data_IF_809013907549
#
_entry.id   IF_809013907549
#
_cell.length_a   1.000
_cell.length_b   1.000
_cell.length_c   1.000
_cell.angle_alpha   90.00
_cell.angle_beta   90.00
_cell.angle_gamma   90.00
#
_symmetry.space_group_name_H-M   'P 1'
#
loop_
_entity.id
_entity.type
_entity.pdbx_description
1 polymer ?
#
# COMPACT_ATOMS: atom_id res chain seq x y z
N UNK A 1 6.85 -2.58 1.65
CA UNK A 1 7.95 -2.60 0.63
C UNK A 1 8.62 -4.27 0.87
N UNK A 2 8.64 -4.84 2.30
CA UNK A 2 8.52 -6.26 2.43
C UNK A 2 8.02 -7.59 1.93
N UNK A 3 6.42 -7.23 1.29
CA UNK A 3 5.73 -7.98 1.08
C UNK A 3 6.20 -8.06 -0.23
N UNK A 4 5.95 -7.48 -1.20
CA UNK A 4 6.84 -7.48 -2.39
C UNK A 4 8.03 -8.31 -2.75
N UNK A 5 9.37 -8.21 -1.80
CA UNK A 5 10.15 -9.14 -1.80
C UNK A 5 10.12 -10.62 -1.35
N UNK A 6 9.34 -10.37 -0.24
CA UNK A 6 8.65 -12.02 0.34
C UNK A 6 7.89 -12.59 -0.84
N UNK A 7 6.87 -12.00 -1.45
CA UNK A 7 6.43 -12.47 -2.88
C UNK A 7 7.10 -12.62 -3.71
N UNK A 8 8.10 -11.97 -4.31
CA UNK A 8 9.33 -12.45 -5.31
C UNK A 8 10.12 -13.91 -4.92
N UNK A 9 10.13 -14.23 -2.76
CA UNK A 9 11.15 -14.92 -2.85
C UNK A 9 10.27 -16.29 -2.49
N UNK A 10 9.29 -16.02 -2.27
CA UNK A 10 8.14 -17.13 -1.99
C UNK A 10 7.23 -17.35 -3.26
N UNK A 11 7.79 -17.44 -4.74
CA UNK A 11 7.31 -18.03 -5.91
C UNK A 11 5.67 -17.16 -6.15
N UNK A 12 5.51 -15.61 -5.78
CA UNK A 12 4.40 -14.99 -5.34
C UNK A 12 3.76 -15.35 -5.09
N UNK A 13 4.00 -15.73 -3.54
CA UNK A 13 3.27 -15.92 -2.69
C UNK A 13 2.89 -17.33 -2.29
N UNK A 14 3.26 -18.44 -3.38
CA UNK A 14 2.86 -19.72 -3.15
C UNK A 14 3.87 -20.70 -2.72
N UNK A 15 5.04 -20.57 -2.34
CA UNK A 15 6.31 -21.31 -1.59
C UNK A 15 7.04 -21.20 -0.62
N UNK A 16 7.10 -21.91 0.31
CA UNK A 16 7.86 -21.49 1.20
C UNK A 16 8.75 -22.97 1.84
N UNK A 17 9.96 -23.16 1.14
CA UNK A 17 10.29 -24.36 0.98
C UNK A 17 9.75 -25.32 0.67
N UNK A 18 9.73 -26.83 1.22
CA UNK A 18 8.39 -27.76 1.04
C UNK A 18 7.31 -27.38 1.40
N UNK A 19 6.82 -26.29 1.73
CA UNK A 19 5.32 -25.92 1.59
C UNK A 19 4.66 -24.99 1.05
N UNK A 20 3.34 -25.47 0.27
CA UNK A 20 2.72 -24.95 -0.49
C UNK A 20 1.84 -23.83 0.64
N UNK A 21 1.98 -22.44 -0.11
CA UNK A 21 0.92 -21.43 0.44
C UNK A 21 -0.53 -21.20 -0.68
N UNK A 22 -1.17 -20.65 0.18
CA UNK A 22 -2.42 -20.19 -0.38
C UNK A 22 -1.95 -18.46 -0.54
N UNK A 23 -1.75 -17.62 -1.75
CA UNK A 23 -1.30 -16.76 -1.98
C UNK A 23 -2.64 -15.58 -1.66
N UNK A 24 -3.57 -16.38 -1.70
CA UNK A 24 -4.48 -15.11 -0.61
C UNK A 24 -5.17 -14.90 0.64
N UNK A 25 -4.59 -15.45 0.89
CA UNK A 25 -3.67 -15.54 2.91
C UNK A 25 -2.82 -15.31 2.88
N UNK A 26 -2.09 -14.76 2.18
CA UNK A 26 -0.60 -14.55 2.29
C UNK A 26 -0.42 -12.60 2.82
N UNK A 27 -0.32 -12.30 3.94
CA UNK A 27 -0.19 -10.73 4.89
C UNK A 27 0.60 -10.66 5.39
N UNK A 28 0.86 -9.74 5.03
CA UNK A 28 2.62 -8.37 5.94
C UNK A 28 2.11 -7.16 6.64
N UNK A 29 1.42 -7.14 7.64
CA UNK A 29 1.84 -5.80 8.56
C UNK A 29 -0.13 -5.12 8.05
N UNK A 30 -0.71 -5.76 7.21
CA UNK A 30 -1.95 -5.09 6.97
C UNK A 30 -2.31 -4.91 5.61
N UNK A 31 -1.53 -6.11 4.68
CA UNK A 31 -1.67 -5.63 3.27
C UNK A 31 -1.55 -7.64 2.66
N UNK A 32 -2.61 -7.48 1.93
CA UNK A 32 -2.42 -8.87 0.45
C UNK A 32 -3.14 -8.19 -0.78
N UNK A 33 -2.68 -8.81 -1.65
CA UNK A 33 -2.95 -8.78 -2.58
C UNK A 33 -4.31 -9.20 -3.26
N UNK A 34 -4.62 -7.83 -4.02
CA UNK A 34 -6.43 -8.30 -4.35
C UNK A 34 -6.05 -9.44 -5.33
N UNK A 35 -7.45 -10.59 -4.99
CA UNK A 35 -7.26 -11.82 -5.68
C UNK A 35 -8.02 -11.45 -7.09
N UNK A 36 -7.52 -10.95 -8.53
CA UNK A 36 -8.56 -11.04 -9.48
C UNK A 36 -8.84 -12.87 -9.95
N UNK A 37 -10.24 -13.08 -9.89
CA UNK A 37 -10.84 -14.49 -10.10
C UNK A 37 -10.31 -15.12 -11.30
N UNK A 38 -9.67 -16.16 -11.76
CA UNK A 38 -10.24 -16.46 -13.09
C UNK A 38 -10.29 -17.50 -13.00
N UNK A 39 -11.95 -16.97 -14.12
CA UNK A 39 -12.09 -18.50 -14.91
C UNK A 39 -13.18 -17.54 -16.25
N UNK A 40 -12.71 -17.21 -17.50
CA UNK A 40 -13.00 -18.63 -18.58
C UNK A 40 -11.71 -18.56 -19.51
N UNK A 41 -11.82 -19.50 -20.13
CA UNK A 41 -11.19 -19.49 -21.63
C UNK A 41 -11.24 -18.83 -22.39
N UNK A 42 -10.30 -18.04 -23.12
CA UNK A 42 -10.29 -17.52 -24.24
C UNK A 42 -8.77 -17.40 -24.82
N UNK A 43 -9.33 -18.14 -26.11
CA UNK A 43 -9.04 -17.87 -27.20
C UNK A 43 -8.20 -17.09 -27.85
N UNK A 44 -7.27 -16.80 -28.99
CA UNK A 44 -6.57 -14.98 -29.17
C UNK A 44 -7.40 -14.50 -29.70
N UNK A 45 -7.92 -13.27 -28.77
CA UNK A 45 -8.97 -12.72 -29.48
C UNK A 45 -8.40 -11.19 -28.76
N UNK A 46 -7.11 -10.32 -29.67
CA UNK A 46 -7.24 -8.82 -29.08
C UNK A 46 -7.83 -8.15 -28.23
N UNK A 47 -7.74 -8.20 -27.17
CA UNK A 47 -8.27 -6.99 -26.20
C UNK A 47 -8.15 -5.84 -26.55
N UNK A 48 -9.21 -5.18 -26.95
CA UNK A 48 -8.88 -3.67 -27.37
C UNK A 48 -8.81 -2.43 -25.74
N UNK A 49 -7.85 -1.37 -26.06
CA UNK A 49 -7.45 -0.97 -24.89
C UNK A 49 -9.11 -0.79 -24.07
N UNK A 50 -8.60 -0.64 -23.11
CA UNK A 50 -9.83 -0.35 -22.00
C UNK A 50 -9.50 0.89 -20.87
N UNK A 51 -10.38 1.73 -20.82
CA UNK A 51 -9.86 2.73 -19.51
C UNK A 51 -10.86 2.33 -18.07
N UNK A 52 -9.61 2.41 -17.72
CA UNK A 52 -10.08 1.96 -16.17
C UNK A 52 -9.52 3.46 -15.31
N UNK A 53 -10.25 3.32 -13.64
CA UNK A 53 -10.79 4.78 -13.54
C UNK A 53 -10.10 3.95 -11.53
N UNK A 54 -9.46 5.33 -10.90
CA UNK A 54 -9.50 5.07 -9.78
C UNK A 54 -9.22 6.17 -8.62
N UNK A 55 -9.68 6.19 -7.75
CA UNK A 55 -10.11 7.28 -7.20
C UNK A 55 -8.49 7.65 -6.08
N UNK A 56 -8.65 9.70 -6.11
CA UNK A 56 -7.19 9.45 -5.10
C UNK A 56 -7.81 10.94 -4.42
N UNK A 57 -7.43 10.68 -2.85
CA UNK A 57 -8.02 11.59 -2.14
C UNK A 57 -6.90 11.71 -1.52
N UNK A 58 -6.80 13.55 -0.65
CA UNK A 58 -5.85 14.06 0.31
C UNK A 58 -6.61 15.26 1.13
N UNK A 59 -5.96 15.51 2.08
CA UNK A 59 -6.16 16.83 2.76
C UNK A 59 -4.87 17.98 2.84
N UNK A 60 -5.23 18.73 2.12
CA UNK A 60 -4.59 19.58 2.68
C UNK A 60 -4.71 21.21 3.86
N UNK A 61 -3.47 21.21 4.92
CA UNK A 61 -3.45 21.56 5.43
C UNK A 61 -3.69 23.33 5.80
N UNK A 62 -2.63 23.65 4.64
CA UNK A 62 -2.17 25.20 4.46
C UNK A 62 -3.53 25.93 3.26
N UNK A 63 -4.93 25.32 3.67
CA UNK A 63 -6.10 25.73 2.43
C UNK A 63 -6.97 25.63 3.22
N UNK A 64 -7.31 26.97 3.74
CA UNK A 64 -8.84 27.18 4.32
C UNK A 64 -9.89 26.63 3.07
N UNK A 65 -10.54 25.79 3.68
CA UNK A 65 -11.90 25.95 3.10
C UNK A 65 -12.97 26.96 2.84
N UNK A 66 -13.32 27.37 2.04
CA UNK A 66 -13.99 28.96 1.60
C UNK A 66 -15.64 28.58 0.93
N UNK A 67 -16.41 29.13 1.06
CA UNK A 67 -17.63 29.07 -0.23
C UNK A 67 -17.58 28.75 -1.28
N UNK A 68 -16.34 29.41 -1.62
CA UNK A 68 -16.06 29.76 -3.34
C UNK A 68 -15.32 28.36 -3.79
N UNK A 69 -14.61 27.56 -2.93
CA UNK A 69 -14.23 25.80 -3.10
C UNK A 69 -15.64 24.70 -3.13
N UNK A 70 -16.49 25.68 -2.52
CA UNK A 70 -17.92 24.56 -2.92
C UNK A 70 -18.66 24.97 -4.21
N UNK A 71 -18.14 25.75 -4.98
CA UNK A 71 -19.07 25.95 -6.53
C UNK A 71 -18.00 25.98 -7.34
N UNK A 72 -17.89 25.02 -8.20
CA UNK A 72 -16.84 24.37 -9.16
C UNK A 72 -17.15 25.68 -10.45
N UNK A 73 -17.57 26.54 -10.52
CA UNK A 73 -18.13 27.36 -11.20
C UNK A 73 -17.06 28.98 -10.70
N UNK A 74 -16.96 28.75 -9.60
CA UNK A 74 -15.78 29.94 -8.85
C UNK A 74 -14.54 30.52 -9.61
N UNK A 75 -13.96 31.29 -9.30
CA UNK A 75 -12.44 31.50 -9.77
C UNK A 75 -11.41 30.86 -9.03
N UNK A 76 -12.05 30.99 -7.78
CA UNK A 76 -11.27 30.04 -6.66
C UNK A 76 -11.17 28.57 -6.71
N UNK A 77 -12.51 28.20 -7.74
CA UNK A 77 -12.55 26.59 -7.32
C UNK A 77 -11.56 26.50 -8.54
N UNK A 78 -11.88 27.00 -9.37
CA UNK A 78 -11.13 25.99 -10.92
C UNK A 78 -9.57 26.89 -10.99
N UNK A 79 -9.34 27.67 -10.59
CA UNK A 79 -7.80 28.06 -10.19
C UNK A 79 -6.70 27.15 -9.22
N UNK A 80 -7.91 26.71 -7.98
CA UNK A 80 -7.50 25.68 -6.87
C UNK A 80 -7.28 24.42 -7.88
N UNK A 81 -8.65 23.68 -8.38
CA UNK A 81 -8.19 22.61 -9.66
C UNK A 81 -7.15 22.76 -10.48
N UNK A 82 -6.88 23.50 -11.41
CA UNK A 82 -5.79 23.73 -11.84
C UNK A 82 -4.29 23.55 -11.50
N UNK A 83 -4.51 23.65 -10.32
CA UNK A 83 -2.81 24.04 -9.44
C UNK A 83 -3.06 22.28 -8.92
N UNK A 84 -3.97 21.73 -8.37
CA UNK A 84 -4.49 20.37 -7.71
C UNK A 84 -3.46 19.18 -9.23
N UNK A 85 -4.32 19.83 -10.41
CA UNK A 85 -4.25 18.86 -11.21
C UNK A 85 -2.77 18.50 -11.89
N UNK A 86 -2.28 19.92 -11.85
CA UNK A 86 -0.94 19.80 -12.16
C UNK A 86 0.09 19.36 -11.30
N UNK A 87 -0.08 19.50 -10.10
CA UNK A 87 0.74 18.37 -8.98
C UNK A 87 0.45 16.98 -8.98
N UNK A 88 -0.63 16.75 -9.38
CA UNK A 88 -1.25 15.15 -9.34
C UNK A 88 -1.01 14.28 -10.37
N UNK A 89 -0.97 15.25 -11.87
CA UNK A 89 -0.33 14.82 -13.05
C UNK A 89 0.76 14.39 -12.77
N UNK A 90 1.87 15.45 -12.30
CA UNK A 90 3.45 15.39 -12.35
C UNK A 90 3.70 14.28 -11.32
N UNK A 91 3.02 13.88 -10.40
CA UNK A 91 3.13 12.52 -9.45
C UNK A 91 2.95 11.41 -9.78
N UNK A 92 1.75 11.16 -10.77
CA UNK A 92 1.14 10.16 -11.44
C UNK A 92 2.13 9.55 -12.63
N UNK A 93 2.25 10.36 -13.46
CA UNK A 93 3.40 10.54 -14.02
C UNK A 93 4.86 10.10 -14.27
N UNK A 94 5.34 10.32 -12.96
CA UNK A 94 6.24 9.58 -12.08
C UNK A 94 6.85 8.92 -11.70
N UNK A 95 5.34 7.60 -11.35
CA UNK A 95 5.03 6.59 -10.42
C UNK A 95 4.61 5.34 -11.56
N UNK A 96 4.63 4.45 -10.62
CA UNK A 96 4.65 2.99 -12.19
C UNK A 96 3.40 3.32 -12.73
N UNK A 97 2.74 3.72 -13.03
CA UNK A 97 1.56 3.98 -13.35
C UNK A 97 1.56 5.03 -14.58
N UNK A 98 2.37 5.57 -14.78
CA UNK A 98 3.19 6.96 -15.89
C UNK A 98 2.51 6.49 -17.10
N UNK A 99 3.43 5.73 -17.55
CA UNK A 99 2.73 5.06 -19.17
C UNK A 99 1.61 4.67 -19.39
N UNK A 100 1.05 4.33 -18.26
CA UNK A 100 -0.81 4.04 -18.71
C UNK A 100 -1.53 5.03 -18.50
N UNK A 101 -1.25 6.07 -17.60
CA UNK A 101 -1.55 7.50 -17.27
C UNK A 101 -2.75 8.38 -18.39
N UNK A 102 -3.71 8.70 -18.05
CA UNK A 102 -4.58 9.47 -18.77
C UNK A 102 -4.09 10.70 -18.41
N UNK A 103 -5.08 10.89 -16.83
CA UNK A 103 -5.12 12.34 -16.61
C UNK A 103 -6.27 11.95 -15.45
N UNK A 104 -6.12 13.18 -14.40
CA UNK A 104 -6.75 13.08 -13.05
C UNK A 104 -7.82 14.39 -13.58
N UNK A 105 -8.88 13.56 -13.21
CA UNK A 105 -10.23 15.05 -12.41
C UNK A 105 -10.58 15.31 -11.09
N UNK A 106 -10.60 16.37 -10.69
CA UNK A 106 -10.51 16.65 -9.40
C UNK A 106 -12.29 17.35 -9.44
N UNK A 107 -12.33 16.25 -8.44
CA UNK A 107 -14.23 16.07 -8.32
C UNK A 107 -14.65 17.36 -7.49
N UNK A 108 -13.99 17.62 -6.36
CA UNK A 108 -14.51 18.23 -5.47
C UNK A 108 -13.41 19.01 -4.42
N UNK A 109 -13.88 19.49 -3.85
CA UNK A 109 -12.78 20.06 -2.72
C UNK A 109 -13.63 20.38 -1.33
N UNK A 110 -13.51 19.83 -0.18
CA UNK A 110 -14.40 19.80 0.73
C UNK A 110 -13.81 20.04 2.22
N UNK A 111 -14.89 20.33 3.04
CA UNK A 111 -14.42 21.10 4.46
C UNK A 111 -13.98 19.75 5.14
N UNK A 112 -12.75 20.12 5.82
CA UNK A 112 -12.73 18.89 7.42
C UNK A 112 -12.33 19.82 8.24
N UNK A 113 -12.42 19.27 9.43
CA UNK A 113 -13.04 19.60 10.83
C UNK A 113 -12.52 21.23 10.71
N UNK A 114 -13.35 22.58 11.28
CA UNK A 114 -13.29 23.86 11.62
C UNK A 114 -13.31 24.52 10.02
N UNK A 115 -13.26 23.85 9.09
CA UNK A 115 -13.02 24.72 7.99
C UNK A 115 -11.40 24.89 7.17
N UNK A 116 -10.34 24.70 8.52
CA UNK A 116 -9.14 25.50 8.49
C UNK A 116 -8.40 24.09 7.27
N UNK A 117 -8.61 22.85 6.84
CA UNK A 117 -8.43 21.65 6.10
C UNK A 117 -9.11 21.64 5.23
N UNK A 118 -8.95 21.87 3.58
CA UNK A 118 -9.35 21.39 2.55
C UNK A 118 -9.02 19.88 2.18
N UNK A 119 -10.10 18.72 1.89
CA UNK A 119 -9.85 17.66 1.15
C UNK A 119 -10.18 17.49 -0.28
N UNK A 120 -9.41 17.36 -1.01
CA UNK A 120 -9.09 16.69 -2.38
C UNK A 120 -9.70 15.53 -2.93
N UNK A 121 -10.94 15.44 -3.36
CA UNK A 121 -11.28 14.20 -4.17
C UNK A 121 -11.25 14.33 -5.79
N UNK A 122 -10.01 13.42 -6.25
CA UNK A 122 -10.00 13.36 -7.67
C UNK A 122 -10.51 11.83 -8.21
N UNK A 123 -10.74 11.48 -9.51
CA UNK A 123 -10.60 10.54 -10.62
C UNK A 123 -9.82 10.52 -10.94
N UNK A 124 -8.96 9.53 -11.16
CA UNK A 124 -7.80 9.54 -12.61
C UNK A 124 -7.67 7.91 -13.04
N UNK A 125 -7.66 8.54 -14.45
CA UNK A 125 -7.81 7.18 -15.45
C UNK A 125 -6.66 6.86 -16.19
N UNK A 126 -6.65 5.46 -16.36
CA UNK A 126 -5.44 4.68 -16.76
C UNK A 126 -5.81 3.76 -17.99
N UNK A 127 -4.73 3.75 -18.93
CA UNK A 127 -4.92 2.76 -20.37
C UNK A 127 -4.67 1.08 -18.92
N UNK A 128 -5.84 0.35 -18.90
CA UNK A 128 -5.67 -1.06 -18.85
C UNK A 128 -5.66 -1.93 -19.90
N UNK A 129 -4.21 -1.98 -20.19
CA UNK A 129 -4.26 -3.13 -21.29
C UNK A 129 -4.11 -4.55 -20.77
N UNK A 130 -4.06 -5.51 -21.38
CA UNK A 130 -4.01 -6.90 -20.89
C UNK A 130 -2.49 -7.82 -20.97
N UNK A 131 -1.44 -6.84 -21.42
CA UNK A 131 -0.31 -6.52 -21.66
C UNK A 131 0.92 -5.83 -20.82
N UNK A 132 0.17 -4.72 -20.11
CA UNK A 132 0.83 -3.59 -19.00
C UNK A 132 0.35 -4.67 -18.00
N UNK A 133 1.73 -3.74 -17.01
CA UNK A 133 1.88 -4.12 -15.39
C UNK A 133 0.31 -3.21 -14.74
N UNK A 134 -0.55 -4.21 -14.02
CA UNK A 134 -1.65 -3.88 -14.12
C UNK A 134 -1.76 -2.62 -12.68
N UNK A 135 -2.72 -2.00 -12.52
CA UNK A 135 -2.72 -0.59 -11.62
C UNK A 135 -2.73 -1.50 -10.25
N UNK A 136 -1.43 -1.01 -9.52
CA UNK A 136 -1.70 -1.69 -7.74
C UNK A 136 -1.56 -0.78 -7.14
N UNK A 137 -3.08 -0.30 -6.33
CA UNK A 137 -3.22 0.98 -5.44
C UNK A 137 -2.12 0.89 -4.31
N UNK A 138 -1.56 0.10 -4.01
CA UNK A 138 -0.64 0.11 -2.63
C UNK A 138 0.88 0.95 -3.31
N UNK A 139 1.28 0.00 -4.62
CA UNK A 139 2.10 0.80 -4.92
C UNK A 139 2.61 2.16 -5.43
N UNK A 140 0.95 2.72 -6.41
CA UNK A 140 1.10 4.07 -5.99
C UNK A 140 0.80 4.92 -5.26
N UNK A 141 0.31 4.64 -3.73
CA UNK A 141 0.43 5.18 -2.52
C UNK A 141 1.59 5.45 -1.65
N UNK A 142 2.50 4.57 -1.73
CA UNK A 142 3.58 4.14 -0.94
C UNK A 142 4.76 5.16 -2.57
N UNK A 143 4.87 5.63 -3.86
CA UNK A 143 5.12 5.98 -4.66
C UNK A 143 4.69 7.67 -4.39
N UNK A 144 3.36 7.77 -4.11
CA UNK A 144 3.22 8.87 -3.83
C UNK A 144 2.83 9.61 -2.47
N UNK A 145 3.49 8.51 -1.55
CA UNK A 145 3.96 9.38 -0.10
C UNK A 145 5.41 9.68 0.09
N UNK A 146 6.35 8.72 -0.44
CA UNK A 146 7.54 8.72 -1.05
C UNK A 146 7.94 10.38 -1.65
N UNK A 147 7.00 10.64 -2.72
CA UNK A 147 7.19 11.55 -3.63
C UNK A 147 6.78 13.18 -2.62
N UNK A 148 5.90 12.89 -1.72
CA UNK A 148 5.07 13.79 -1.00
C UNK A 148 5.94 14.23 0.53
N UNK A 149 6.99 13.38 0.45
CA UNK A 149 8.16 13.59 1.82
C UNK A 149 6.65 12.96 3.04
N UNK A 150 6.42 11.20 2.93
CA UNK A 150 5.60 11.01 3.59
C UNK A 150 3.99 11.33 3.69
N UNK A 151 3.45 12.24 2.88
CA UNK A 151 2.32 12.79 2.79
C UNK A 151 1.95 13.91 3.60
N UNK A 152 2.96 14.16 4.10
CA UNK A 152 3.43 16.10 4.74
C UNK A 152 3.44 17.29 4.04
N UNK A 153 3.88 17.23 2.02
CA UNK A 153 4.28 18.08 1.59
C UNK A 153 3.98 18.01 -0.06
N UNK A 154 3.41 18.88 -0.96
CA UNK A 154 2.57 18.60 -2.22
C UNK A 154 2.91 20.30 -2.88
N UNK A 155 4.52 20.47 -3.47
CA UNK A 155 4.98 21.76 -3.71
C UNK A 155 4.71 22.63 -2.48
N UNK A 156 4.12 23.67 -2.34
CA UNK A 156 3.63 24.60 -1.70
C UNK A 156 2.75 24.58 -0.42
N UNK A 157 1.83 23.16 -0.88
CA UNK A 157 1.20 22.81 -0.09
C UNK A 157 1.53 22.12 1.00
N UNK A 158 0.82 22.14 2.53
CA UNK A 158 0.97 20.81 3.69
C UNK A 158 -0.17 20.22 3.57
N UNK A 159 -0.17 18.80 3.73
CA UNK A 159 -0.65 17.52 3.32
C UNK A 159 -0.77 17.01 5.08
N UNK A 160 -1.87 16.41 5.01
CA UNK A 160 -2.60 15.69 6.39
C UNK A 160 -1.59 14.27 5.97
N UNK A 161 -0.70 13.98 6.71
CA UNK A 161 -0.07 12.57 6.71
C UNK A 161 -0.94 11.18 6.21
N UNK A 162 -2.13 11.21 7.65
CA UNK A 162 -3.22 10.27 7.48
C UNK A 162 -4.12 10.72 6.41
N UNK A 163 -4.50 11.01 5.21
CA UNK A 163 -5.41 11.44 4.66
C UNK A 163 -5.24 10.98 2.98
N UNK A 164 -3.85 10.76 2.69
CA UNK A 164 -3.97 10.00 1.23
C UNK A 164 -4.44 8.72 1.18
N UNK A 165 -5.92 8.79 0.22
CA UNK A 165 -6.13 7.17 0.03
C UNK A 165 -6.09 7.11 -1.77
N UNK A 166 -5.87 5.72 -1.97
CA UNK A 166 -6.07 5.48 -3.49
C UNK A 166 -6.60 4.21 -3.53
N UNK A 167 -8.28 4.46 -3.93
CA UNK A 167 -9.32 3.35 -4.48
C UNK A 167 -9.59 2.85 -2.26
N UNK A 168 -9.78 3.47 -1.81
CA UNK A 168 -10.12 3.29 -0.50
C UNK A 168 -9.22 3.19 0.16
N UNK A 169 -7.62 2.41 -0.37
CA UNK A 169 -6.47 1.88 0.27
C UNK A 169 -5.79 3.20 1.05
N UNK A 170 -5.61 2.95 2.56
CA UNK A 170 -5.00 4.06 3.12
C UNK A 170 -4.09 3.07 4.31
N UNK A 171 -3.13 3.52 4.93
CA UNK A 171 -1.99 2.89 5.97
C UNK A 171 -2.37 3.75 7.05
N UNK A 172 -2.53 2.60 8.02
CA UNK A 172 -3.08 3.22 9.31
C UNK A 172 -1.50 4.15 10.10
N UNK A 173 -1.36 5.12 10.43
CA UNK A 173 -0.69 5.77 10.80
C UNK A 173 0.22 5.11 12.24
N UNK A 174 1.51 4.79 12.09
CA UNK A 174 2.55 4.26 13.11
C UNK A 174 3.13 5.66 13.18
N UNK A 175 3.08 6.32 14.55
CA UNK A 175 3.68 7.40 14.97
C UNK A 175 5.23 7.30 14.78
N UNK A 176 6.06 6.73 13.43
CA UNK A 176 7.20 6.31 13.67
C UNK A 176 7.67 7.75 12.45
N UNK A 177 6.95 8.19 12.15
CA UNK A 177 7.31 9.39 10.86
C UNK A 177 7.95 10.66 11.37
N UNK A 178 7.62 11.08 12.83
CA UNK A 178 8.03 12.34 13.13
C UNK A 178 8.86 12.26 13.65
N UNK A 179 10.07 12.81 12.83
CA UNK A 179 11.77 13.11 13.07
C UNK A 179 11.76 14.06 14.13
N UNK A 180 12.17 14.03 15.24
CA UNK A 180 12.75 15.38 15.80
C UNK A 180 14.16 15.60 15.67
N UNK A 181 14.19 16.37 15.74
CA UNK A 181 15.66 17.00 15.52
C UNK A 181 16.12 17.44 16.80
N UNK A 182 16.50 16.67 17.40
CA UNK A 182 17.11 16.56 18.84
C UNK A 182 18.08 15.40 18.91
N UNK A 183 19.77 15.81 19.01
CA UNK A 183 20.43 15.82 19.28
C UNK A 183 20.48 14.71 20.62
N UNK A 184 20.33 13.00 20.37
CA UNK A 184 20.39 12.43 21.59
C UNK A 184 20.58 10.96 20.95
N UNK A 185 21.95 10.22 21.57
CA UNK A 185 22.00 8.70 21.21
C UNK A 185 21.13 8.15 21.23
N UNK A 186 21.19 7.26 19.96
CA UNK A 186 19.72 6.64 19.34
C UNK A 186 19.78 5.49 20.10
N UNK A 187 18.81 5.25 20.92
CA UNK A 187 18.16 4.24 21.24
C UNK A 187 18.00 3.17 20.37
N UNK A 188 18.40 1.48 20.06
CA UNK A 188 17.04 0.80 18.89
C UNK A 188 15.96 0.86 19.42
N UNK A 189 14.87 1.63 18.32
CA UNK A 189 13.68 1.36 18.71
C UNK A 189 13.45 -0.29 17.75
N UNK A 190 13.02 -0.62 18.34
CA UNK A 190 12.67 -2.36 18.03
C UNK A 190 10.89 -1.97 17.13
N UNK A 191 10.86 -2.16 15.92
CA UNK A 191 9.52 -1.77 15.33
C UNK A 191 8.59 -3.38 14.83
N UNK A 192 7.81 -3.96 15.16
CA UNK A 192 6.99 -5.16 14.69
C UNK A 192 6.17 -5.69 13.75
N UNK A 193 6.27 -6.27 13.01
CA UNK A 193 5.26 -6.68 11.93
C UNK A 193 4.82 -7.86 12.05
N UNK A 194 3.43 -7.83 11.23
CA UNK A 194 2.22 -9.58 11.47
C UNK A 194 3.03 -9.87 10.21
N UNK A 195 3.41 -11.12 9.94
CA UNK A 195 2.95 -11.83 8.50
C UNK A 195 2.52 -12.73 8.82
N UNK A 196 1.31 -13.31 8.35
CA UNK A 196 0.34 -14.01 7.72
C UNK A 196 -0.40 -14.92 6.83
N UNK A 197 -0.18 -16.52 6.70
CA UNK A 197 -0.43 -16.96 5.66
C UNK A 197 -0.98 -18.38 5.76
N UNK A 198 -1.60 -18.76 5.11
CA UNK A 198 -2.01 -20.40 5.07
C UNK A 198 -0.93 -21.50 4.08
N UNK A 199 -0.88 -22.71 4.79
CA UNK A 199 0.12 -24.00 4.52
C UNK A 199 -1.02 -24.62 3.84
N UNK A 200 -1.36 -24.86 2.43
CA UNK A 200 -2.07 -25.86 1.68
C UNK A 200 -1.71 -27.07 1.77
N UNK A 201 -0.41 -27.53 2.11
CA UNK A 201 0.05 -28.78 2.49
C UNK A 201 0.27 -29.45 3.70
N UNK A 202 0.25 -29.04 4.60
CA UNK A 202 0.37 -29.12 6.12
C UNK A 202 -1.61 -29.12 6.57
N UNK A 203 -1.78 -30.71 7.45
CA UNK A 203 -2.76 -30.85 8.18
C UNK A 203 -2.64 -30.15 9.19
N UNK A 204 -3.66 -29.69 9.55
CA UNK A 204 -4.20 -29.32 10.98
C UNK A 204 -4.24 -29.98 12.03
N UNK A 205 -4.29 -30.67 13.05
CA UNK A 205 -4.31 -31.46 14.11
C UNK A 205 -4.12 -30.67 15.48
N UNK A 206 -5.30 -30.76 16.43
CA UNK A 206 -5.79 -30.44 17.96
C UNK A 206 -3.95 -30.43 18.66
N UNK A 207 -2.93 -31.01 18.30
CA UNK A 207 -1.51 -30.83 18.83
C UNK A 207 -0.90 -29.82 18.08
N UNK A 208 -1.19 -29.28 17.00
CA UNK A 208 -0.57 -28.25 16.53
C UNK A 208 -1.07 -27.01 16.88
N UNK A 209 -2.60 -27.08 17.05
CA UNK A 209 -3.27 -25.90 17.40
C UNK A 209 -2.73 -25.74 19.10
N UNK A 210 -2.79 -26.45 19.81
CA UNK A 210 -2.16 -26.59 20.91
C UNK A 210 -0.90 -25.73 21.09
N UNK A 211 -1.00 -24.90 22.05
CA UNK A 211 0.41 -23.81 22.40
C UNK A 211 1.62 -24.54 22.63
N UNK A 212 3.35 -24.77 22.60
CA UNK A 212 3.90 -25.53 23.30
C UNK A 212 3.68 -26.94 23.51
N UNK A 213 3.22 -27.39 22.95
CA UNK A 213 2.86 -29.30 22.25
C UNK A 213 3.90 -29.27 21.49
N UNK A 214 4.31 -30.76 21.45
CA UNK A 214 5.73 -31.39 21.07
C UNK A 214 5.24 -30.86 19.51
N UNK A 215 4.15 -31.15 18.54
CA UNK A 215 3.96 -30.96 17.58
C UNK A 215 3.87 -29.29 17.22
N UNK A 216 3.28 -28.22 17.94
CA UNK A 216 3.40 -26.77 17.77
C UNK A 216 4.99 -26.29 17.85
N UNK A 217 5.39 -27.16 18.62
CA UNK A 217 7.01 -26.75 18.61
C UNK A 217 7.98 -26.96 17.85
N UNK A 218 7.77 -28.48 17.13
CA UNK A 218 8.79 -28.98 16.27
C UNK A 218 8.10 -28.20 15.19
N UNK A 219 6.81 -27.84 14.89
CA UNK A 219 6.69 -27.29 13.77
C UNK A 219 6.74 -25.90 13.36
N UNK A 220 6.90 -24.78 14.49
CA UNK A 220 7.30 -23.51 15.10
C UNK A 220 9.32 -23.56 14.32
N UNK A 221 9.94 -24.43 14.91
CA UNK A 221 11.00 -24.32 14.58
C UNK A 221 11.53 -24.35 13.04
N UNK A 222 10.71 -25.29 12.46
CA UNK A 222 10.83 -25.99 11.17
C UNK A 222 10.43 -24.00 10.37
N UNK A 223 9.04 -23.72 10.70
CA UNK A 223 8.92 -22.57 9.75
C UNK A 223 10.05 -21.44 10.08
N UNK A 224 10.29 -20.91 11.81
CA UNK A 224 11.09 -20.28 11.90
C UNK A 224 12.95 -20.38 10.70
N UNK A 225 13.27 -21.53 11.00
CA UNK A 225 14.51 -21.92 9.55
C UNK A 225 13.78 -21.47 8.63
N UNK A 226 12.82 -21.50 7.71
CA UNK A 226 12.04 -20.52 6.59
C UNK A 226 12.18 -19.23 6.72
N UNK A 227 11.41 -18.88 7.65
CA UNK A 227 11.16 -17.50 7.22
C UNK A 227 12.36 -16.60 7.55
N UNK A 228 13.30 -17.16 8.76
CA UNK A 228 14.46 -15.99 9.40
C UNK A 228 15.51 -15.95 8.02
N UNK A 229 15.85 -16.79 7.18
CA UNK A 229 16.63 -16.32 5.98
C UNK A 229 15.80 -15.67 4.99
N UNK A 230 14.60 -16.00 4.69
CA UNK A 230 14.08 -14.90 3.93
C UNK A 230 13.79 -13.78 4.40
N UNK A 231 13.59 -13.25 5.65
CA UNK A 231 13.58 -11.82 6.23
C UNK A 231 14.90 -11.32 6.28
N UNK A 232 15.86 -12.32 6.20
CA UNK A 232 17.13 -11.82 6.57
C UNK A 232 18.31 -11.67 4.98
N UNK A 233 17.30 -11.92 4.20
CA UNK A 233 18.10 -11.62 2.34
C UNK A 233 16.86 -10.47 2.00
N UNK A 234 16.30 -9.78 2.69
CA UNK A 234 15.02 -8.66 2.61
C UNK A 234 15.97 -7.54 2.32
N UNK A 235 15.39 -6.33 2.25
CA UNK A 235 15.50 -4.81 2.74
C UNK A 235 15.84 -4.44 4.28
N UNK A 236 14.85 -5.66 4.77
CA UNK A 236 15.14 -5.13 6.36
C UNK A 236 15.92 -6.17 7.11
N UNK A 237 16.53 -6.86 6.31
CA UNK A 237 17.59 -7.78 6.28
C UNK A 237 18.81 -7.27 7.36
N UNK A 238 19.04 -6.05 7.11
CA UNK A 238 20.60 -5.07 8.29
C UNK A 238 19.98 -4.82 9.27
N UNK A 239 18.64 -4.87 9.79
CA UNK A 239 18.01 -4.32 10.92
C UNK A 239 16.92 -5.57 11.36
N UNK A 240 17.11 -6.47 10.92
CA UNK A 240 16.29 -8.28 11.32
C UNK A 240 16.70 -8.48 12.45
N UNK A 241 16.11 -8.93 13.00
CA UNK A 241 16.23 -9.34 14.86
C UNK A 241 15.70 -11.00 15.44
N UNK A 242 15.27 -11.05 14.56
CA UNK A 242 14.21 -12.24 13.88
C UNK A 242 12.41 -12.93 14.53
N UNK A 243 12.17 -13.36 13.96
CA UNK A 243 10.67 -13.97 13.63
C UNK A 243 10.81 -14.63 15.20
N UNK A 244 8.77 -14.67 15.18
CA UNK A 244 7.75 -15.63 16.62
C UNK A 244 6.74 -15.91 15.93
N UNK A 245 7.03 -17.44 15.84
CA UNK A 245 5.71 -17.89 15.50
C UNK A 245 4.73 -17.92 16.77
N UNK A 246 3.17 -17.00 16.37
CA UNK A 246 2.86 -17.10 17.72
C UNK A 246 1.80 -17.77 17.37
N UNK A 247 1.02 -18.77 16.49
CA UNK A 247 -0.06 -19.59 16.14
C UNK A 247 0.07 -20.19 14.76
N UNK A 248 -0.70 -21.39 15.07
CA UNK A 248 -1.10 -22.32 14.15
C UNK A 248 -2.83 -22.34 14.15
N UNK A 249 -3.29 -22.00 12.98
CA UNK A 249 -4.99 -22.08 13.13
C UNK A 249 -5.48 -22.40 11.54
#
# INVERSE_FOLDING_TARGET
>A
MVYRELSRMTASCTELGPYKLDAASFYVNGYNEPQHGQSVNQSTQLLSPSISNFTLNFTITNLQFTADLMMPNSKKFKSTEKVMRYYVDRLLQKSSIGPAYIGCNVMAFRSVKNRDDTRVDAICSYRDEPSDPTFNRVTVYHELSNMTNGITKLGHYSLNSQSLYINDYNEPYTLSSMKPSTTQSPGLTTEQFTLNFTITNLRFTADLGTPNSAKFNSTKKIMQSYIDPLLQRSSIGPDFTGCKVIAFR
#
